data_IF_835053680293
#
_entry.id   IF_835053680293
#
_cell.length_a   1.000
_cell.length_b   1.000
_cell.length_c   1.000
_cell.angle_alpha   90.00
_cell.angle_beta   90.00
_cell.angle_gamma   90.00
#
_symmetry.space_group_name_H-M   'P 1'
#
loop_
_entity.id
_entity.type
_entity.pdbx_description
1 polymer ?
#
# COMPACT_ATOMS: atom_id res chain seq x y z
N UNK A 1 15.14 12.14 31.47
CA UNK A 1 14.19 11.90 30.19
C UNK A 1 12.71 11.88 29.93
N UNK A 2 12.16 13.19 29.45
CA UNK A 2 10.70 13.37 29.63
C UNK A 2 10.32 12.14 28.56
N UNK A 3 8.52 11.61 29.61
CA UNK A 3 7.91 10.83 28.57
C UNK A 3 7.71 10.89 27.10
N UNK A 4 7.73 12.57 26.56
CA UNK A 4 7.70 12.97 25.03
C UNK A 4 9.18 12.67 24.57
N UNK A 5 9.97 12.65 25.27
CA UNK A 5 11.38 12.26 24.76
C UNK A 5 11.87 11.37 24.40
N UNK A 6 11.24 10.22 24.71
CA UNK A 6 11.15 8.82 25.02
C UNK A 6 10.16 8.61 23.65
N UNK A 7 9.08 8.36 23.65
CA UNK A 7 8.12 8.29 22.72
C UNK A 7 8.89 8.98 21.30
N UNK A 8 9.51 10.18 21.12
CA UNK A 8 9.95 10.71 19.57
C UNK A 8 11.62 9.77 19.67
N UNK A 9 12.08 9.52 20.22
CA UNK A 9 13.43 8.47 20.18
C UNK A 9 12.71 7.06 19.51
N UNK A 10 11.42 6.54 20.32
CA UNK A 10 10.71 5.01 20.30
C UNK A 10 10.90 5.43 18.39
N UNK A 11 9.74 6.50 17.93
CA UNK A 11 8.98 6.59 16.61
C UNK A 11 10.26 6.80 15.96
N UNK A 12 11.39 7.27 16.06
CA UNK A 12 12.81 7.76 15.08
C UNK A 12 13.06 6.30 14.90
N UNK A 13 13.66 5.71 15.84
CA UNK A 13 14.15 4.05 15.85
C UNK A 13 13.31 3.63 14.87
N UNK A 14 11.75 3.28 15.42
CA UNK A 14 10.98 2.21 14.48
C UNK A 14 10.86 2.98 13.20
N UNK A 15 10.92 3.99 12.70
CA UNK A 15 10.69 4.24 11.55
C UNK A 15 12.16 4.09 10.74
N UNK A 16 13.14 4.33 11.02
CA UNK A 16 14.53 3.87 10.47
C UNK A 16 14.60 2.79 10.40
N UNK A 17 14.48 1.71 11.27
CA UNK A 17 14.70 0.30 11.54
C UNK A 17 13.25 0.03 10.10
N UNK A 18 12.17 0.58 10.18
CA UNK A 18 11.06 0.27 8.72
C UNK A 18 11.68 0.22 7.68
N UNK A 19 11.84 1.81 7.43
CA UNK A 19 12.32 2.01 6.19
C UNK A 19 14.28 1.48 6.02
N UNK A 20 14.98 1.13 6.68
CA UNK A 20 15.91 -0.01 6.37
C UNK A 20 15.20 -1.46 6.04
N UNK A 21 14.35 -2.07 6.94
CA UNK A 21 14.46 -3.26 6.43
C UNK A 21 13.19 -2.86 4.83
N UNK A 22 12.52 -2.36 4.97
CA UNK A 22 12.02 -2.22 3.04
C UNK A 22 13.08 -1.60 2.37
N UNK A 23 13.85 -0.89 2.26
CA UNK A 23 14.95 -1.06 1.18
C UNK A 23 15.70 -2.02 1.04
N UNK A 24 16.42 -2.61 2.36
CA UNK A 24 17.01 -4.11 2.50
C UNK A 24 16.29 -5.25 1.31
N UNK A 25 14.82 -5.08 1.91
CA UNK A 25 13.92 -6.95 1.09
C UNK A 25 14.03 -5.83 -0.29
N UNK A 26 13.81 -4.92 -0.92
CA UNK A 26 14.31 -4.31 -1.94
C UNK A 26 15.17 -4.87 -3.00
N UNK A 27 16.63 -4.65 -2.40
CA UNK A 27 17.53 -5.76 -3.18
C UNK A 27 17.52 -6.91 -3.50
N UNK A 28 16.40 -7.26 -3.33
CA UNK A 28 16.47 -8.90 -3.46
C UNK A 28 15.01 -9.53 -3.87
N UNK A 29 14.67 -10.00 -4.86
CA UNK A 29 13.57 -10.26 -5.49
C UNK A 29 12.30 -11.33 -4.54
N UNK A 30 13.05 -11.85 -3.85
CA UNK A 30 12.78 -12.90 -3.15
C UNK A 30 12.46 -12.45 -1.92
N UNK A 31 12.93 -11.54 -1.58
CA UNK A 31 12.80 -10.80 -0.23
C UNK A 31 11.63 -9.88 -0.36
N UNK A 32 11.46 -8.93 -1.30
CA UNK A 32 10.65 -8.35 -1.04
C UNK A 32 9.07 -9.08 -1.80
N UNK A 33 8.86 -10.00 -2.41
CA UNK A 33 7.81 -10.88 -2.53
C UNK A 33 7.39 -11.60 -1.02
N UNK A 34 8.43 -11.71 -0.27
CA UNK A 34 7.90 -12.13 1.18
C UNK A 34 7.73 -10.86 1.58
N UNK A 35 8.23 -9.86 1.94
CA UNK A 35 7.67 -9.28 2.56
C UNK A 35 6.43 -8.92 2.14
N UNK A 36 6.32 -8.08 1.40
CA UNK A 36 4.46 -7.98 0.83
C UNK A 36 3.30 -9.01 0.95
N UNK A 37 3.93 -10.40 0.82
CA UNK A 37 2.98 -10.70 1.00
C UNK A 37 2.81 -11.22 2.25
N UNK A 38 3.82 -10.60 3.38
CA UNK A 38 3.55 -10.74 4.71
C UNK A 38 2.80 -9.73 5.06
N UNK A 39 2.76 -8.24 4.44
CA UNK A 39 2.23 -7.02 4.80
C UNK A 39 0.85 -7.40 4.05
N UNK A 40 0.62 -7.63 2.96
CA UNK A 40 -0.72 -8.14 2.59
C UNK A 40 -1.70 -8.65 3.27
N UNK A 41 -1.22 -9.84 3.45
CA UNK A 41 -1.76 -10.59 4.79
C UNK A 41 -1.91 -10.32 6.47
N UNK A 42 -1.15 -9.55 6.80
CA UNK A 42 -1.03 -8.50 8.17
C UNK A 42 -2.28 -7.53 7.82
N UNK A 43 -2.56 -7.00 7.11
CA UNK A 43 -3.14 -5.61 6.61
C UNK A 43 -4.44 -6.20 6.66
N UNK A 44 -4.77 -7.66 5.84
CA UNK A 44 -5.74 -7.89 5.49
C UNK A 44 -6.36 -8.48 7.00
N UNK A 45 -5.81 -9.19 7.68
CA UNK A 45 -5.97 -9.91 8.79
C UNK A 45 -6.59 -8.43 9.86
N UNK A 46 -5.50 -7.41 10.39
CA UNK A 46 -6.21 -6.40 10.77
C UNK A 46 -7.61 -5.42 10.35
N UNK A 47 -7.47 -5.89 9.28
CA UNK A 47 -8.85 -5.04 8.23
C UNK A 47 -10.21 -5.39 8.92
N UNK A 48 -9.75 -7.03 8.48
CA UNK A 48 -11.64 -7.84 8.34
C UNK A 48 -11.43 -8.10 10.43
N UNK A 49 -10.27 -7.80 11.49
CA UNK A 49 -10.42 -7.84 12.24
C UNK A 49 -11.28 -6.47 12.83
N UNK A 50 -11.17 -5.70 12.60
CA UNK A 50 -11.35 -4.08 12.72
C UNK A 50 -13.27 -4.18 12.71
N UNK A 51 -13.20 -4.50 11.28
CA UNK A 51 -14.96 -4.69 10.57
C UNK A 51 -15.58 -5.59 11.39
N UNK A 52 -14.69 -6.67 11.82
CA UNK A 52 -15.91 -7.64 12.74
C UNK A 52 -16.01 -7.21 14.01
N UNK A 53 -15.33 -6.09 14.76
CA UNK A 53 -15.50 -5.61 16.25
C UNK A 53 -15.98 -4.41 16.06
N UNK A 54 -16.21 -3.58 15.38
CA UNK A 54 -16.74 -2.10 15.03
C UNK A 54 -17.66 -2.24 14.38
N UNK A 55 -18.39 -2.98 13.15
CA UNK A 55 -19.50 -2.79 13.09
C UNK A 55 -20.23 -3.84 12.82
N UNK A 56 -21.66 -3.53 13.41
CA UNK A 56 -22.49 -3.89 13.91
C UNK A 56 -23.34 -5.46 12.72
N UNK A 57 -23.40 -6.45 13.41
CA UNK A 57 -23.71 -7.68 12.45
C UNK A 57 -22.75 -7.97 11.40
N UNK A 58 -21.82 -7.54 11.39
CA UNK A 58 -20.72 -7.82 10.17
C UNK A 58 -20.05 -9.05 11.11
N UNK A 59 -19.98 -9.72 10.31
CA UNK A 59 -18.90 -11.54 10.82
C UNK A 59 -18.24 -11.94 9.54
N UNK A 60 -16.99 -11.01 8.95
CA UNK A 60 -16.21 -11.51 7.73
C UNK A 60 -15.20 -12.70 8.27
N UNK A 61 -15.25 -13.54 6.88
CA UNK A 61 -14.30 -14.44 7.82
C UNK A 61 -12.94 -14.29 7.60
N UNK A 62 -12.43 -13.63 8.93
CA UNK A 62 -11.30 -13.48 8.53
C UNK A 62 -9.69 -14.24 8.21
N UNK A 63 -9.61 -15.82 8.26
CA UNK A 63 -8.84 -16.35 8.01
C UNK A 63 -8.72 -16.60 6.55
N UNK A 64 -9.76 -16.74 6.36
CA UNK A 64 -10.36 -17.37 4.74
C UNK A 64 -9.56 -16.05 3.53
N UNK A 65 -10.12 -14.79 4.14
CA UNK A 65 -10.37 -13.72 3.27
C UNK A 65 -8.60 -13.30 3.26
N UNK A 66 -7.93 -13.33 4.40
CA UNK A 66 -6.37 -13.34 4.55
C UNK A 66 -5.76 -13.90 3.94
N UNK A 67 -6.04 -15.47 3.64
CA UNK A 67 -5.20 -16.55 2.83
C UNK A 67 -5.56 -16.28 1.28
N UNK A 68 -6.69 -15.64 0.95
CA UNK A 68 -7.45 -15.51 -0.42
C UNK A 68 -6.14 -14.10 -1.05
N UNK A 69 -6.56 -13.20 -0.08
CA UNK A 69 -5.22 -12.10 -0.32
C UNK A 69 -4.08 -12.48 -0.34
N UNK A 70 -3.35 -12.97 0.27
CA UNK A 70 -2.05 -13.52 0.09
C UNK A 70 -1.69 -14.44 -1.45
N UNK A 71 -2.36 -15.48 -1.04
CA UNK A 71 -2.30 -16.34 -2.44
C UNK A 71 -2.60 -15.02 -3.48
N UNK A 72 -3.95 -14.10 -3.58
CA UNK A 72 -3.65 -13.52 -4.86
C UNK A 72 -2.13 -12.29 -5.09
N UNK A 73 -1.74 -12.51 -3.75
CA UNK A 73 -0.76 -11.71 -4.36
C UNK A 73 0.80 -12.16 -4.97
N UNK A 74 0.53 -13.92 -4.10
CA UNK A 74 1.63 -14.89 -4.65
C UNK A 74 1.24 -14.60 -5.80
N UNK A 75 -0.10 -15.02 -6.57
CA UNK A 75 -0.18 -15.74 -7.70
C UNK A 75 -0.04 -14.58 -8.95
N UNK A 76 -0.08 -13.78 -8.78
CA UNK A 76 0.68 -12.20 -9.49
C UNK A 76 2.31 -12.39 -9.61
N UNK A 77 2.49 -12.48 -8.44
CA UNK A 77 4.17 -12.66 -8.21
C UNK A 77 4.66 -14.26 -9.06
N UNK A 78 3.88 -14.95 -8.56
CA UNK A 78 4.22 -16.52 -9.85
C UNK A 78 4.07 -15.72 -11.54
N UNK A 79 3.17 -15.29 -11.56
CA UNK A 79 2.44 -14.74 -12.74
C UNK A 79 3.70 -14.01 -13.52
N UNK A 80 4.50 -13.11 -12.64
CA UNK A 80 5.04 -11.92 -13.05
C UNK A 80 6.41 -12.36 -13.65
N UNK A 81 6.69 -13.29 -12.99
CA UNK A 81 8.14 -14.01 -12.62
C UNK A 81 8.62 -15.52 -13.23
N UNK A 82 7.19 -15.60 -14.12
CA UNK A 82 7.19 -16.45 -15.49
C UNK A 82 7.66 -18.52 -14.86
N UNK A 83 7.34 -17.75 -13.29
CA UNK A 83 7.26 -19.56 -12.36
C UNK A 83 5.96 -20.40 -12.70
N UNK A 84 5.03 -19.32 -13.14
CA UNK A 84 4.03 -20.32 -13.12
C UNK A 84 3.76 -20.69 -14.85
N UNK A 85 4.60 -20.97 -15.53
CA UNK A 85 4.66 -20.65 -17.05
C UNK A 85 3.59 -19.81 -17.53
N UNK A 86 3.16 -18.54 -17.13
CA UNK A 86 2.21 -17.20 -17.75
C UNK A 86 1.00 -17.83 -17.91
N UNK A 87 0.53 -18.81 -17.07
CA UNK A 87 -0.51 -19.41 -17.06
C UNK A 87 -1.59 -18.45 -16.36
N UNK A 88 -2.69 -18.31 -16.86
CA UNK A 88 -3.88 -17.64 -16.42
C UNK A 88 -4.57 -18.67 -15.08
N UNK A 89 -4.31 -19.97 -15.14
CA UNK A 89 -4.82 -20.81 -14.15
C UNK A 89 -4.55 -20.89 -12.90
N UNK A 90 -3.40 -19.71 -12.60
CA UNK A 90 -3.16 -19.57 -11.89
C UNK A 90 -3.84 -18.81 -10.56
N UNK A 91 -4.92 -18.32 -11.27
CA UNK A 91 -5.91 -17.19 -10.87
C UNK A 91 -7.03 -18.17 -10.12
N UNK A 92 -6.85 -19.16 -10.75
CA UNK A 92 -8.86 -20.12 -11.02
C UNK A 92 -8.92 -20.89 -9.15
N UNK A 93 -7.48 -20.87 -8.56
CA UNK A 93 -8.36 -21.20 -6.83
C UNK A 93 -8.62 -20.12 -6.26
N UNK A 94 -8.02 -18.75 -6.54
CA UNK A 94 -8.00 -17.27 -5.98
C UNK A 94 -9.62 -17.05 -6.30
N UNK A 95 -10.13 -17.45 -7.62
CA UNK A 95 -11.96 -17.29 -7.87
C UNK A 95 -12.66 -18.28 -7.25
N UNK A 96 -12.06 -19.83 -7.04
CA UNK A 96 -12.65 -20.43 -6.11
C UNK A 96 -12.74 -20.31 -4.82
N UNK A 97 -11.97 -19.41 -3.92
CA UNK A 97 -11.74 -19.11 -2.66
C UNK A 97 -12.84 -17.92 -2.41
N UNK A 98 -13.31 -16.90 -3.62
CA UNK A 98 -14.31 -15.75 -3.37
C UNK A 98 -15.46 -16.74 -3.73
N UNK A 99 -15.45 -17.27 -4.90
CA UNK A 99 -17.28 -18.27 -4.87
C UNK A 99 -17.52 -18.63 -3.52
N UNK A 100 -16.41 -19.70 -2.55
CA UNK A 100 -16.49 -20.13 -1.67
C UNK A 100 -16.63 -19.03 -0.52
N UNK A 101 -16.27 -17.80 -0.35
CA UNK A 101 -16.57 -17.06 0.54
C UNK A 101 -18.44 -16.13 0.26
N UNK A 102 -18.74 -16.66 -1.49
CA UNK A 102 -19.62 -15.96 -0.84
C UNK A 102 -20.96 -16.68 -0.27
N UNK A 103 -20.45 -18.31 -1.12
CA UNK A 103 -21.32 -19.61 -0.56
C UNK A 103 -21.39 -19.87 1.00
N UNK A 104 -20.30 -19.25 1.33
CA UNK A 104 -20.21 -19.29 3.27
C UNK A 104 -21.18 -18.55 3.88
N UNK A 105 -21.66 -17.39 3.37
CA UNK A 105 -22.16 -16.90 3.99
C UNK A 105 -23.54 -17.70 3.91
N UNK A 106 -24.49 -18.39 2.80
CA UNK A 106 -25.50 -19.00 2.73
C UNK A 106 -25.84 -19.91 4.23
N UNK A 107 -24.41 -20.65 4.83
CA UNK A 107 -24.46 -21.46 5.68
C UNK A 107 -24.44 -20.65 7.08
N UNK A 108 -23.61 -19.56 7.34
CA UNK A 108 -23.52 -18.77 8.55
C UNK A 108 -24.95 -18.35 9.38
N UNK A 109 -26.05 -18.10 8.43
CA UNK A 109 -27.36 -17.38 9.45
C UNK A 109 -26.74 -15.80 9.62
N UNK A 110 -25.54 -15.44 9.46
CA UNK A 110 -25.67 -13.84 9.35
C UNK A 110 -26.69 -13.15 8.94
N UNK A 111 -27.25 -12.17 10.10
CA UNK A 111 -27.86 -11.30 9.95
C UNK A 111 -27.85 -10.38 8.73
N UNK A 112 -26.21 -10.09 8.34
CA UNK A 112 -25.71 -8.51 7.39
C UNK A 112 -24.90 -9.38 6.26
N UNK A 113 -25.45 -10.58 5.93
CA UNK A 113 -24.39 -11.81 4.80
C UNK A 113 -24.44 -10.62 3.59
N UNK A 114 -24.85 -9.25 3.16
CA UNK A 114 -24.54 -8.30 1.89
C UNK A 114 -23.07 -7.50 2.37
N UNK A 115 -23.49 -7.19 3.80
CA UNK A 115 -22.11 -6.28 4.33
C UNK A 115 -20.92 -7.13 4.39
N UNK A 116 -21.21 -8.19 5.25
CA UNK A 116 -19.79 -9.33 5.24
C UNK A 116 -19.54 -9.62 4.03
N UNK A 117 -20.49 -9.86 2.56
CA UNK A 117 -19.50 -9.97 1.31
C UNK A 117 -18.87 -8.44 0.78
N UNK A 118 -19.74 -7.47 1.44
CA UNK A 118 -19.09 -5.90 0.58
C UNK A 118 -18.15 -5.76 1.13
N UNK A 119 -17.42 -6.34 2.56
CA UNK A 119 -16.50 -5.99 3.39
C UNK A 119 -15.19 -6.53 3.05
N UNK A 120 -15.93 -8.31 2.79
CA UNK A 120 -15.30 -9.49 1.59
C UNK A 120 -14.59 -8.87 0.75
N UNK A 121 -14.77 -8.23 -0.25
CA UNK A 121 -14.93 -7.78 -1.39
C UNK A 121 -13.72 -6.59 -1.58
N UNK A 122 -14.01 -5.68 -0.39
CA UNK A 122 -13.44 -4.20 -0.19
C UNK A 122 -11.73 -4.85 0.20
N UNK A 123 -11.70 -5.76 1.65
CA UNK A 123 -10.14 -6.44 2.33
C UNK A 123 -9.90 -6.41 0.68
N UNK A 124 -10.46 -7.59 -0.42
CA UNK A 124 -9.46 -7.78 -1.48
C UNK A 124 -9.34 -6.59 -2.49
N UNK A 125 -10.15 -6.02 -2.70
CA UNK A 125 -9.78 -4.44 -3.80
C UNK A 125 -8.82 -3.56 -3.12
N UNK A 126 -9.16 -3.31 -1.71
CA UNK A 126 -8.32 -2.18 -1.14
C UNK A 126 -7.25 -2.08 -0.61
N UNK A 127 -6.97 -3.91 -0.49
CA UNK A 127 -5.78 -4.08 0.38
C UNK A 127 -4.71 -5.24 -0.67
N UNK A 128 -5.32 -6.74 -1.08
CA UNK A 128 -4.74 -7.44 -1.73
C UNK A 128 -4.61 -7.01 -3.44
N UNK A 129 -5.38 -6.10 -4.05
CA UNK A 129 -5.43 -5.77 -5.27
C UNK A 129 -3.78 -4.85 -5.29
N UNK A 130 -4.14 -3.43 -5.00
CA UNK A 130 -3.23 -2.84 -4.80
C UNK A 130 -1.67 -3.27 -4.03
N UNK A 131 -1.39 -4.58 -3.24
CA UNK A 131 -0.36 -4.90 -2.69
C UNK A 131 0.25 -5.42 -4.31
N UNK A 132 -0.81 -6.32 -4.92
CA UNK A 132 -0.58 -7.34 -5.62
C UNK A 132 0.31 -6.44 -7.13
N UNK A 133 -0.20 -5.48 -7.11
CA UNK A 133 0.25 -4.52 -8.65
C UNK A 133 1.86 -4.23 -8.28
N UNK A 134 2.31 -4.26 -6.83
CA UNK A 134 3.93 -3.85 -7.13
C UNK A 134 4.50 -5.27 -7.68
N UNK A 135 4.34 -6.45 -7.47
CA UNK A 135 4.65 -6.92 -8.77
C UNK A 135 4.75 -6.91 -9.93
N UNK A 136 3.57 -6.24 -10.36
CA UNK A 136 3.54 -5.71 -11.86
C UNK A 136 4.84 -4.81 -12.40
N UNK A 137 5.26 -4.00 -10.88
CA UNK A 137 6.11 -2.69 -11.55
C UNK A 137 7.58 -3.40 -11.18
N UNK A 138 7.57 -4.39 -10.37
CA UNK A 138 9.18 -5.17 -10.01
C UNK A 138 9.77 -5.99 -11.03
N UNK A 139 8.69 -6.59 -11.91
CA UNK A 139 8.93 -8.04 -12.71
C UNK A 139 8.65 -7.23 -14.03
N UNK A 140 9.81 -6.99 -15.10
CA UNK A 140 8.99 -6.33 -16.53
C UNK A 140 9.46 -7.51 -17.50
N UNK A 141 9.30 -7.99 -18.20
CA UNK A 141 9.32 -8.46 -19.24
C UNK A 141 10.32 -8.16 -20.91
N UNK A 142 11.44 -8.06 -20.95
CA UNK A 142 12.70 -7.90 -21.78
C UNK A 142 12.06 -7.86 -22.85
N UNK A 143 11.53 -7.11 -23.80
CA UNK A 143 11.07 -6.99 -25.15
C UNK A 143 11.99 -7.08 -26.36
N UNK A 144 13.14 -7.52 -25.94
CA UNK A 144 14.77 -7.77 -26.64
C UNK A 144 15.23 -9.19 -26.26
N UNK A 145 14.90 -9.72 -25.26
CA UNK A 145 14.94 -11.60 -25.43
C UNK A 145 14.34 -12.06 -24.17
N UNK A 146 13.18 -11.70 -23.94
CA UNK A 146 12.17 -12.02 -23.55
C UNK A 146 12.31 -12.90 -22.20
N UNK A 147 13.12 -12.08 -21.27
CA UNK A 147 13.84 -12.53 -20.59
C UNK A 147 13.23 -11.43 -19.15
N UNK A 148 12.91 -12.56 -17.91
CA UNK A 148 11.90 -11.48 -16.99
C UNK A 148 13.56 -10.71 -15.71
N UNK A 149 12.93 -8.86 -16.02
CA UNK A 149 14.24 -8.61 -14.96
C UNK A 149 13.09 -8.26 -14.05
N UNK A 150 14.13 -7.93 -13.09
CA UNK A 150 13.80 -7.07 -11.59
C UNK A 150 14.07 -6.05 -11.27
N UNK A 151 13.34 -4.74 -11.19
CA UNK A 151 13.48 -3.63 -11.46
C UNK A 151 13.03 -3.18 -9.55
N UNK A 152 14.03 -2.72 -8.72
CA UNK A 152 13.88 -2.25 -6.91
C UNK A 152 13.32 -0.85 -7.72
N UNK A 153 13.47 -0.24 -8.12
CA UNK A 153 13.75 1.69 -8.23
C UNK A 153 12.60 1.74 -8.31
N UNK A 154 11.72 1.26 -9.42
CA UNK A 154 10.09 1.75 -9.94
C UNK A 154 9.65 1.81 -8.55
N UNK A 155 9.57 0.28 -8.39
CA UNK A 155 8.52 -0.12 -7.26
C UNK A 155 8.75 0.57 -5.55
N UNK A 156 10.22 0.91 -5.65
CA UNK A 156 10.75 1.79 -4.58
C UNK A 156 10.55 3.16 -4.53
N UNK A 157 10.60 3.77 -5.80
CA UNK A 157 10.17 5.08 -5.86
C UNK A 157 8.58 5.36 -5.30
N UNK A 158 7.71 4.80 -5.20
CA UNK A 158 6.72 4.76 -5.08
C UNK A 158 6.52 5.01 -3.78
N UNK A 159 7.54 4.08 -2.67
CA UNK A 159 7.19 5.03 -1.57
C UNK A 159 8.30 6.25 -0.93
N UNK A 160 9.25 6.39 -1.93
CA UNK A 160 10.23 7.28 -1.77
C UNK A 160 9.16 8.51 -1.84
N UNK A 161 8.72 8.52 -2.59
CA UNK A 161 7.39 9.57 -3.00
C UNK A 161 6.70 9.89 -1.91
N UNK A 162 5.73 8.79 -1.95
CA UNK A 162 4.95 8.95 -0.43
C UNK A 162 5.71 9.54 0.48
N UNK A 163 6.78 9.11 0.93
CA UNK A 163 6.98 9.81 2.29
C UNK A 163 8.04 10.88 2.16
N UNK A 164 8.01 11.33 0.86
CA UNK A 164 8.05 13.04 0.68
C UNK A 164 7.28 13.86 0.53
N UNK A 165 6.36 13.18 -0.01
CA UNK A 165 5.11 13.70 0.20
C UNK A 165 4.71 13.81 1.34
N UNK A 166 4.53 12.93 2.13
CA UNK A 166 4.22 13.54 3.29
C UNK A 166 4.73 14.19 4.05
N UNK A 167 6.13 14.11 4.57
CA UNK A 167 7.09 15.04 4.83
C UNK A 167 6.73 16.53 4.47
N UNK A 168 6.87 16.35 2.84
CA UNK A 168 6.55 17.87 2.07
C UNK A 168 5.36 18.42 2.72
N UNK A 169 4.05 17.95 2.66
CA UNK A 169 2.85 18.32 3.20
C UNK A 169 2.97 18.31 4.77
N UNK A 170 3.67 18.07 5.37
CA UNK A 170 3.76 18.17 6.74
C UNK A 170 4.60 19.54 6.97
N UNK A 171 5.97 19.68 6.22
CA UNK A 171 6.74 20.95 6.44
C UNK A 171 6.01 22.32 5.79
N UNK A 172 5.24 22.27 4.45
CA UNK A 172 4.60 23.19 3.95
C UNK A 172 2.78 23.83 4.40
N UNK A 173 2.49 22.54 5.12
CA UNK A 173 1.25 22.38 5.36
C UNK A 173 1.60 23.39 7.33
N UNK A 174 2.56 23.43 7.75
CA UNK A 174 2.77 23.37 9.15
C UNK A 174 3.27 25.16 9.02
N UNK A 175 3.76 25.40 8.05
CA UNK A 175 4.45 26.99 7.82
C UNK A 175 3.12 27.91 7.00
N UNK A 176 2.70 27.36 6.02
CA UNK A 176 1.56 27.99 5.11
C UNK A 176 0.37 27.61 5.17
N UNK A 177 -0.21 26.73 5.80
CA UNK A 177 -1.42 26.34 6.25
C UNK A 177 -2.72 26.74 6.56
N UNK A 178 -3.21 27.59 5.68
CA UNK A 178 -4.29 28.22 5.99
C UNK A 178 -6.12 27.76 5.83
N UNK A 179 -5.99 26.95 4.52
CA UNK A 179 -7.25 26.41 3.97
C UNK A 179 -6.92 24.70 4.11
N UNK A 180 -8.17 24.33 4.67
CA UNK A 180 -8.55 22.75 5.18
C UNK A 180 -8.75 22.41 3.96
N UNK A 181 -8.17 21.30 4.04
CA UNK A 181 -8.50 20.25 2.93
C UNK A 181 -10.00 19.58 2.49
N UNK A 182 -9.61 18.93 4.43
CA UNK A 182 -11.27 18.25 4.75
C UNK A 182 -11.35 18.11 6.29
N UNK A 183 -12.16 18.47 6.51
CA UNK A 183 -11.82 19.53 8.12
C UNK A 183 -12.83 18.49 8.86
N UNK A 184 -14.18 17.52 8.25
CA UNK A 184 -14.63 16.67 8.60
C UNK A 184 -13.78 15.24 8.85
N UNK A 185 -12.93 15.27 8.44
CA UNK A 185 -11.97 13.66 7.76
C UNK A 185 -10.50 13.91 8.29
N UNK A 186 -9.98 14.63 8.10
CA UNK A 186 -8.81 14.85 8.25
C UNK A 186 -8.42 16.90 8.91
N UNK A 187 -8.51 16.81 10.09
CA UNK A 187 -8.29 18.39 10.35
C UNK A 187 -7.23 19.09 10.27
N UNK A 188 -6.09 18.34 10.24
CA UNK A 188 -4.92 18.65 9.83
C UNK A 188 -4.09 18.83 8.88
N UNK A 189 -4.61 17.92 7.82
CA UNK A 189 -4.55 18.78 6.38
C UNK A 189 -5.08 19.57 6.11
N UNK A 190 -4.00 20.37 4.56
CA UNK A 190 -4.06 22.31 4.04
C UNK A 190 -3.86 21.76 3.29
N UNK A 191 -4.48 22.53 2.19
CA UNK A 191 -4.32 22.66 0.20
C UNK A 191 -3.27 23.15 0.15
N UNK A 192 -2.36 24.32 0.64
CA UNK A 192 -1.02 24.61 1.06
C UNK A 192 -0.07 23.43 1.27
N UNK A 193 -0.42 22.52 2.28
CA UNK A 193 0.54 21.13 2.46
C UNK A 193 0.48 20.31 1.50
N UNK A 194 -0.67 20.03 0.71
CA UNK A 194 -0.64 19.35 -0.06
C UNK A 194 -0.32 19.55 -1.79
N UNK A 195 -0.53 20.62 -2.02
CA UNK A 195 0.47 21.14 -3.16
C UNK A 195 1.63 21.50 -2.22
N UNK A 196 2.42 22.11 -1.18
CA UNK A 196 3.91 21.52 -1.21
C UNK A 196 4.48 20.49 -1.28
N UNK A 197 3.39 19.24 -0.59
CA UNK A 197 3.80 17.95 -0.88
C UNK A 197 4.24 17.53 -2.28
N UNK A 198 3.45 17.69 -3.11
CA UNK A 198 3.27 17.33 -4.94
C UNK A 198 4.80 18.07 -5.31
N UNK A 199 5.17 20.03 -4.32
CA UNK A 199 6.58 20.04 -5.36
C UNK A 199 7.51 19.80 -4.78
N UNK A 200 7.62 19.08 -3.39
CA UNK A 200 8.82 17.84 -2.66
C UNK A 200 8.93 16.79 -3.29
N UNK A 201 7.71 16.24 -4.07
CA UNK A 201 7.68 14.65 -4.80
C UNK A 201 8.18 15.41 -6.09
N UNK A 202 7.94 16.40 -6.89
CA UNK A 202 8.54 16.46 -8.08
C UNK A 202 10.27 16.71 -8.00
N UNK A 203 10.37 17.32 -6.87
CA UNK A 203 11.90 17.27 -7.09
C UNK A 203 12.63 15.96 -6.93
N UNK A 204 12.02 15.47 -5.86
CA UNK A 204 12.50 13.97 -5.63
C UNK A 204 12.19 12.97 -6.91
N UNK A 205 11.84 13.49 -7.25
CA UNK A 205 11.57 12.17 -8.41
C UNK A 205 11.78 12.61 -9.91
N UNK A 206 12.68 14.17 -10.02
CA UNK A 206 13.32 14.73 -10.93
C UNK A 206 14.96 14.05 -10.58
N UNK A 207 15.27 14.08 -9.17
CA UNK A 207 16.63 13.69 -8.58
C UNK A 207 16.58 11.82 -9.03
N UNK A 208 15.45 11.28 -8.75
CA UNK A 208 15.44 9.78 -9.21
C UNK A 208 15.24 9.48 -10.30
N UNK A 209 14.92 10.27 -11.52
CA UNK A 209 15.22 9.90 -12.78
C UNK A 209 16.53 10.38 -13.42
N UNK A 210 17.02 11.64 -13.03
CA UNK A 210 18.45 11.94 -13.11
C UNK A 210 19.61 10.45 -12.86
N UNK A 211 19.34 10.11 -11.76
CA UNK A 211 20.23 8.78 -11.08
C UNK A 211 19.58 7.89 -12.15
N UNK A 212 18.26 7.50 -12.14
CA UNK A 212 18.18 6.28 -12.75
C UNK A 212 18.96 6.12 -14.27
N UNK A 213 18.97 7.58 -15.35
CA UNK A 213 19.19 7.47 -16.34
C UNK A 213 21.03 7.75 -16.34
N UNK A 214 21.37 7.87 -15.37
CA UNK A 214 22.86 7.86 -15.38
C UNK A 214 23.52 6.76 -15.20
N UNK A 215 22.67 5.18 -14.94
CA UNK A 215 23.44 4.34 -14.64
C UNK A 215 23.13 3.02 -15.98
N UNK A 216 23.51 2.16 -15.50
CA UNK A 216 23.18 0.93 -16.81
C UNK A 216 21.51 0.42 -16.39
N UNK A 217 20.28 1.49 -16.04
CA UNK A 217 19.41 1.05 -15.39
C UNK A 217 18.55 0.40 -16.69
N UNK A 218 17.57 -0.70 -16.32
CA UNK A 218 16.67 -1.21 -17.46
C UNK A 218 15.43 -0.24 -17.69
N UNK A 219 15.54 1.18 -16.94
CA UNK A 219 14.87 1.97 -17.29
C UNK A 219 14.70 2.89 -18.30
N UNK A 220 13.61 2.76 -19.35
CA UNK A 220 13.07 4.10 -20.70
C UNK A 220 12.67 4.70 -19.60
N UNK A 221 12.12 5.19 -18.58
CA UNK A 221 11.62 6.91 -18.55
C UNK A 221 12.36 7.45 -18.19
N UNK A 222 12.37 8.42 -18.99
CA UNK A 222 13.10 9.76 -19.10
C UNK A 222 12.27 10.85 -17.94
N UNK A 223 13.45 11.74 -17.61
CA UNK A 223 12.98 12.78 -16.36
C UNK A 223 10.90 13.38 -16.22
N UNK A 224 11.26 13.70 -17.27
CA UNK A 224 9.64 14.32 -16.89
C UNK A 224 8.60 13.14 -16.69
N UNK A 225 8.83 11.95 -17.30
CA UNK A 225 7.78 10.77 -17.39
C UNK A 225 8.14 10.24 -15.71
N UNK A 226 9.52 10.39 -14.96
CA UNK A 226 9.79 10.12 -13.54
C UNK A 226 8.58 11.68 -12.77
N UNK A 227 8.73 12.44 -13.23
CA UNK A 227 7.46 13.60 -13.16
C UNK A 227 6.60 13.53 -12.85
N UNK A 228 5.81 12.74 -13.99
CA UNK A 228 4.89 12.25 -14.19
C UNK A 228 4.24 10.96 -13.06
N UNK A 229 4.99 10.47 -12.93
CA UNK A 229 4.96 9.21 -11.92
C UNK A 229 4.52 10.04 -10.63
N UNK A 230 5.77 10.64 -10.10
CA UNK A 230 5.57 11.40 -8.79
C UNK A 230 4.60 12.20 -8.62
N UNK A 231 4.16 13.25 -9.72
CA UNK A 231 3.11 13.27 -9.73
C UNK A 231 1.69 12.87 -9.37
N UNK A 232 1.53 11.76 -9.93
CA UNK A 232 0.45 10.87 -9.37
C UNK A 232 0.62 10.10 -8.30
N UNK A 233 1.57 9.67 -7.92
CA UNK A 233 1.82 8.90 -6.05
C UNK A 233 1.32 10.50 -5.46
N UNK A 234 1.98 11.37 -5.52
CA UNK A 234 1.12 12.22 -4.37
C UNK A 234 -0.10 12.91 -4.82
N UNK A 235 -0.75 12.75 -5.99
CA UNK A 235 -2.38 13.11 -5.89
C UNK A 235 -2.77 12.09 -5.24
N UNK A 236 -2.42 10.67 -6.04
CA UNK A 236 -3.37 9.44 -5.33
C UNK A 236 -2.96 9.35 -4.05
N UNK A 237 -1.91 9.11 -3.37
CA UNK A 237 -1.15 9.07 -1.97
C UNK A 237 -2.02 10.35 -1.27
N UNK A 238 -2.09 11.04 -1.63
CA UNK A 238 -3.22 12.36 -0.45
C UNK A 238 -4.67 11.71 -0.45
N UNK A 239 -4.82 11.35 -1.77
CA UNK A 239 -6.26 10.81 -1.85
C UNK A 239 -6.93 9.90 -0.63
N UNK A 240 -5.52 8.87 -0.95
CA UNK A 240 -5.94 7.20 -0.52
C UNK A 240 -5.67 7.38 1.14
N UNK A 241 -4.79 8.35 1.76
CA UNK A 241 -4.68 8.54 3.04
C UNK A 241 -5.81 9.27 3.66
N UNK A 242 -6.62 9.85 2.51
CA UNK A 242 -8.09 10.68 2.88
C UNK A 242 -9.18 9.35 2.82
N UNK A 243 -8.95 8.43 1.97
CA UNK A 243 -9.88 7.51 1.96
C UNK A 243 -9.56 6.62 3.22
N UNK A 244 -8.40 6.29 3.60
CA UNK A 244 -8.20 5.96 4.87
C UNK A 244 -9.13 6.21 6.28
N UNK A 245 -8.29 7.66 6.53
CA UNK A 245 -9.35 8.39 7.11
C UNK A 245 -10.44 8.46 7.46
N UNK A 246 -11.13 8.46 6.13
CA UNK A 246 -12.64 8.45 6.00
C UNK A 246 -13.40 7.24 6.70
N UNK A 247 -12.72 6.04 5.96
CA UNK A 247 -12.73 4.60 6.60
C UNK A 247 -12.82 4.90 8.28
N UNK A 248 -11.77 5.09 8.80
CA UNK A 248 -11.28 5.07 10.23
C UNK A 248 -12.16 5.20 10.76
N UNK A 249 -12.76 6.93 10.83
CA UNK A 249 -13.70 7.54 11.24
C UNK A 249 -15.56 7.00 11.32
N UNK A 250 -15.41 6.44 10.32
CA UNK A 250 -16.99 5.72 9.59
C UNK A 250 -17.36 4.53 10.74
N UNK A 251 -15.99 3.82 11.02
CA UNK A 251 -16.11 2.51 11.40
C UNK A 251 -15.51 2.76 13.49
N UNK A 252 -15.90 4.39 13.87
CA UNK A 252 -15.57 5.03 15.15
C UNK A 252 -14.33 4.93 15.63
N UNK A 253 -12.69 4.55 14.33
CA UNK A 253 -11.48 4.35 15.49
C UNK A 253 -10.67 5.07 14.56
N UNK A 254 -9.75 5.55 15.65
CA UNK A 254 -9.01 6.50 15.03
C UNK A 254 -7.67 6.02 14.79
N UNK A 255 -6.59 4.85 15.44
CA UNK A 255 -5.53 3.88 15.02
C UNK A 255 -5.95 2.93 14.71
N UNK A 256 -5.44 1.88 13.60
CA UNK A 256 -5.83 0.99 13.61
C UNK A 256 -5.61 -0.54 13.65
N UNK A 257 -4.27 0.05 14.58
CA UNK A 257 -4.01 -1.17 15.26
C UNK A 257 -2.28 -0.66 16.11
N UNK A 258 -1.79 -1.45 16.91
CA UNK A 258 -0.46 -1.59 17.77
C UNK A 258 0.89 -2.35 17.53
N UNK A 259 0.80 -3.09 15.86
CA UNK A 259 1.85 -3.15 15.35
C UNK A 259 3.33 -2.78 15.37
N UNK A 260 3.57 -1.60 15.41
CA UNK A 260 4.67 -0.50 14.87
C UNK A 260 4.15 0.65 16.58
N UNK A 261 5.36 0.13 17.34
CA UNK A 261 5.40 0.91 18.86
C UNK A 261 5.52 2.65 18.67
N UNK A 262 4.75 3.27 19.40
CA UNK A 262 4.94 4.16 18.56
C UNK A 262 4.26 4.88 17.60
N UNK A 263 3.16 4.49 16.50
CA UNK A 263 2.52 4.94 15.43
C UNK A 263 1.31 4.44 15.37
#
# INVERSE_FOLDING_TARGET
MTDKQKNLIIRTITGVLFVGCMVSCFLQPRAMVLLFALITGLSIWEYCGLVNNEIEDVCVNRFISTVAGVYFFLAVAGFRTGVTGYNFVVFIPYIFTIVYLFIYELYTGNKNAVGDWAYTMLSQMYIALPFSLINVLAFEVSAEDGQIHYDMLLPLSIFIFLWTNDTGAYCSGSLFGKHKLFPRISPAKSWEGSIGGGVFVLIAAAIVGYFANSGEALHTLNIPEWMGLGLVVAVFGTWGDLVESLFKRTIGVKDSGNILPGH
#
